data_IF_771647368073
#
_entry.id   IF_771647368073
#
_cell.length_a   1.000
_cell.length_b   1.000
_cell.length_c   1.000
_cell.angle_alpha   90.00
_cell.angle_beta   90.00
_cell.angle_gamma   90.00
#
_symmetry.space_group_name_H-M   'P 1'
#
loop_
_entity.id
_entity.type
_entity.pdbx_description
1 polymer ?
#
# COMPACT_ATOMS: atom_id res chain seq x y z
N UNK A 1 14.66 -14.57 -0.69
CA UNK A 1 13.39 -14.02 -0.23
C UNK A 1 13.55 -13.31 0.89
N UNK A 2 13.66 -12.03 1.05
CA UNK A 2 13.96 -11.14 2.01
C UNK A 2 12.89 -10.96 3.25
N UNK A 3 12.71 -11.73 4.46
CA UNK A 3 11.55 -10.81 5.52
C UNK A 3 12.55 -9.65 6.00
N UNK A 4 11.36 -8.71 5.68
CA UNK A 4 11.41 -7.20 6.55
C UNK A 4 11.15 -7.24 8.00
N UNK A 5 9.90 -7.89 8.11
CA UNK A 5 9.01 -7.80 9.55
C UNK A 5 7.59 -8.88 9.29
N UNK A 6 7.54 -9.16 10.90
CA UNK A 6 6.55 -9.88 11.47
C UNK A 6 5.78 -9.51 12.55
N UNK A 7 4.56 -9.39 12.27
CA UNK A 7 3.78 -9.21 13.38
C UNK A 7 3.34 -10.32 14.24
N UNK A 8 2.89 -9.92 15.53
CA UNK A 8 2.45 -10.69 16.42
C UNK A 8 1.77 -9.77 17.51
N UNK A 9 0.33 -10.45 17.49
CA UNK A 9 -0.15 -10.13 19.04
C UNK A 9 -1.99 -10.39 18.32
N UNK A 10 -3.00 -10.30 19.42
CA UNK A 10 -4.23 -10.69 19.18
C UNK A 10 -5.10 -9.76 18.21
N UNK A 11 -4.65 -9.17 17.40
CA UNK A 11 -5.53 -8.54 15.99
C UNK A 11 -4.23 -7.73 15.08
N UNK A 12 -4.46 -6.68 14.24
CA UNK A 12 -4.09 -5.93 13.92
C UNK A 12 -3.16 -5.19 14.44
N UNK A 13 -1.77 -5.07 14.02
CA UNK A 13 -1.31 -3.50 14.78
C UNK A 13 -2.38 -2.13 15.06
N UNK A 14 -2.26 -2.21 16.05
CA UNK A 14 -2.96 -0.08 16.41
C UNK A 14 -2.67 0.78 15.95
N UNK A 15 -1.11 0.44 15.45
CA UNK A 15 -0.72 1.62 14.62
C UNK A 15 0.01 0.91 13.61
N UNK A 16 -0.18 1.35 12.16
CA UNK A 16 0.58 1.05 10.90
C UNK A 16 1.91 1.44 11.13
N UNK A 17 2.12 2.83 11.15
CA UNK A 17 3.15 3.22 11.47
C UNK A 17 4.27 3.07 12.57
N UNK A 18 3.83 2.15 13.53
CA UNK A 18 4.44 1.75 14.48
C UNK A 18 5.48 0.35 13.74
N UNK A 19 4.58 -0.13 13.17
CA UNK A 19 5.01 -1.13 12.46
C UNK A 19 5.59 -1.30 11.57
N UNK A 20 5.29 0.03 10.02
CA UNK A 20 6.35 -0.52 9.00
C UNK A 20 7.37 0.86 9.16
N UNK A 21 7.29 1.58 10.45
CA UNK A 21 8.98 2.49 10.25
C UNK A 21 9.85 2.44 10.23
N UNK A 22 10.15 0.95 10.91
CA UNK A 22 11.25 0.90 11.25
C UNK A 22 12.29 -0.12 9.36
N UNK A 23 11.20 -0.45 8.80
CA UNK A 23 11.12 -1.08 7.44
C UNK A 23 11.66 0.60 6.71
N UNK A 24 10.28 1.56 6.51
CA UNK A 24 10.34 2.75 5.99
C UNK A 24 11.63 3.45 6.13
N UNK A 25 11.81 3.78 7.57
CA UNK A 25 13.99 4.20 7.79
C UNK A 25 14.97 3.34 7.02
N UNK A 26 14.78 2.36 7.28
CA UNK A 26 15.75 1.31 6.32
C UNK A 26 16.10 1.51 5.20
N UNK A 27 14.59 1.66 4.11
CA UNK A 27 14.29 1.54 2.85
C UNK A 27 14.76 3.09 2.47
N UNK A 28 14.64 3.98 3.03
CA UNK A 28 14.67 5.19 2.50
C UNK A 28 16.56 5.85 2.59
N UNK A 29 17.23 5.00 4.15
CA UNK A 29 18.65 5.38 4.16
C UNK A 29 19.29 5.07 3.24
N UNK A 30 18.56 3.46 2.26
CA UNK A 30 19.39 2.19 1.38
C UNK A 30 19.06 2.93 -0.16
N UNK A 31 18.59 3.99 -0.03
CA UNK A 31 17.80 4.88 -1.31
C UNK A 31 18.58 5.99 -1.34
N UNK A 32 18.74 6.46 -0.31
CA UNK A 32 19.84 7.94 -0.21
C UNK A 32 21.26 7.23 -0.52
N UNK A 33 21.87 6.48 0.37
CA UNK A 33 23.23 6.08 0.73
C UNK A 33 23.73 4.96 0.31
N UNK A 34 22.68 3.71 -0.04
CA UNK A 34 23.27 2.55 -0.30
C UNK A 34 24.02 1.77 0.85
N UNK A 35 24.50 0.59 0.15
CA UNK A 35 25.33 0.01 1.22
C UNK A 35 26.98 -0.18 0.59
N UNK A 36 27.75 -0.37 1.43
CA UNK A 36 28.64 -0.73 0.99
C UNK A 36 29.34 -2.47 0.95
N UNK A 37 30.54 -2.83 0.19
CA UNK A 37 30.55 -4.34 -0.02
C UNK A 37 31.67 -4.19 -0.54
N UNK A 38 32.86 -5.36 -0.07
CA UNK A 38 34.04 -5.59 -0.49
C UNK A 38 33.84 -6.61 -1.61
N UNK A 39 34.45 -6.33 -2.85
CA UNK A 39 34.66 -7.53 -3.81
C UNK A 39 36.21 -7.26 -4.58
N UNK A 40 36.67 -8.95 -4.75
CA UNK A 40 38.08 -8.94 -5.38
C UNK A 40 38.97 -7.18 -4.77
N UNK A 41 39.20 -7.20 -4.53
CA UNK A 41 40.11 -5.46 -3.61
C UNK A 41 39.21 -4.37 -3.22
N UNK A 42 38.41 -4.10 -4.15
CA UNK A 42 37.80 -2.44 -4.33
C UNK A 42 35.99 -2.84 -3.61
N UNK A 43 36.53 -1.48 -3.22
CA UNK A 43 34.86 -1.33 -1.98
C UNK A 43 33.93 -0.80 -3.40
N UNK A 44 32.94 -0.84 -2.83
CA UNK A 44 31.49 -1.09 -4.12
C UNK A 44 30.23 -0.42 -3.49
N UNK A 45 29.59 0.62 -3.91
CA UNK A 45 28.11 1.24 -3.26
C UNK A 45 27.16 0.60 -3.90
N UNK A 46 26.13 0.18 -3.73
CA UNK A 46 24.98 0.00 -3.84
C UNK A 46 23.67 0.35 -3.07
N UNK A 47 23.01 1.60 -4.12
CA UNK A 47 21.43 1.71 -3.95
C UNK A 47 20.71 0.60 -3.68
N UNK A 48 19.25 0.91 -3.00
CA UNK A 48 18.13 -0.19 -2.96
C UNK A 48 17.30 0.80 -3.10
N UNK A 49 16.26 0.55 -4.27
CA UNK A 49 14.88 1.63 -3.65
C UNK A 49 13.82 0.66 -4.01
N UNK A 50 13.15 0.84 -3.24
CA UNK A 50 11.80 0.05 -3.52
C UNK A 50 10.91 0.80 -4.26
N UNK A 51 10.68 -0.03 -5.58
CA UNK A 51 9.68 0.59 -6.26
C UNK A 51 8.27 0.64 -6.19
N UNK A 52 7.56 -0.10 -5.58
CA UNK A 52 5.92 -0.85 -5.28
C UNK A 52 5.87 -1.31 -4.51
N UNK A 53 5.27 -1.68 -3.89
CA UNK A 53 4.44 -2.55 -2.48
C UNK A 53 3.20 -2.76 -3.12
N UNK A 54 3.14 -4.54 -3.16
CA UNK A 54 1.53 -4.96 -3.40
C UNK A 54 1.18 -5.73 -2.21
N UNK A 55 0.11 -5.05 -2.56
CA UNK A 55 -0.51 -5.88 -0.64
C UNK A 55 -2.12 -6.03 -1.49
N UNK A 56 -2.80 -7.36 -0.66
CA UNK A 56 -4.36 -7.46 -0.73
C UNK A 56 -5.33 -6.26 -0.86
N UNK A 57 -6.70 -6.03 -0.89
CA UNK A 57 -7.54 -5.37 -0.80
C UNK A 57 -7.73 -4.82 0.57
N UNK A 58 -7.31 -6.13 1.40
CA UNK A 58 -7.87 -5.28 2.76
C UNK A 58 -6.56 -5.18 3.45
N UNK A 59 -5.69 -5.21 3.23
CA UNK A 59 -4.30 -4.44 3.94
C UNK A 59 -3.66 -3.62 3.31
N UNK A 60 -4.48 -3.09 2.14
CA UNK A 60 -4.35 -1.58 1.21
C UNK A 60 -4.39 -0.45 2.22
N UNK A 61 -5.82 -0.77 2.46
CA UNK A 61 -6.32 0.58 3.23
C UNK A 61 -5.18 0.75 4.45
N UNK A 62 -4.85 -0.40 5.42
CA UNK A 62 -4.45 -0.26 6.69
C UNK A 62 -2.78 0.08 6.15
N UNK A 63 -2.28 -0.17 4.72
CA UNK A 63 -0.92 0.69 4.67
C UNK A 63 -0.42 1.98 4.32
N UNK A 64 -2.22 2.70 3.55
CA UNK A 64 -2.81 4.14 2.97
C UNK A 64 -3.11 4.86 3.53
N UNK A 65 -3.28 4.25 4.88
CA UNK A 65 -4.55 5.71 6.16
C UNK A 65 -5.62 5.69 4.88
N UNK A 66 -6.39 4.85 4.06
CA UNK A 66 -7.70 5.20 3.67
C UNK A 66 -8.95 4.09 4.07
N UNK A 67 -10.00 4.30 3.51
CA UNK A 67 -11.21 3.79 3.82
C UNK A 67 -10.97 2.81 3.13
N UNK A 68 -11.93 1.39 3.70
CA UNK A 68 -11.74 -0.32 2.89
C UNK A 68 -12.20 0.29 1.94
N UNK A 69 -11.97 -1.10 0.91
CA UNK A 69 -12.26 -0.79 -0.19
C UNK A 69 -14.07 -1.16 -0.90
N UNK A 70 -14.11 -1.29 0.19
CA UNK A 70 -15.75 -1.85 0.27
C UNK A 70 -16.59 -0.44 0.88
N UNK A 71 -15.84 0.61 1.52
CA UNK A 71 -16.39 1.72 1.93
C UNK A 71 -16.98 3.00 0.88
N UNK A 72 -17.15 3.85 1.62
CA UNK A 72 -17.36 5.14 0.67
C UNK A 72 -16.46 5.59 0.64
N UNK A 73 -16.06 6.08 -0.50
CA UNK A 73 -14.38 6.69 -0.95
C UNK A 73 -13.62 5.61 -1.00
N UNK A 74 -13.93 4.50 -1.60
CA UNK A 74 -13.22 3.37 -0.71
C UNK A 74 -11.71 2.91 -2.24
N UNK A 75 -11.97 3.29 -3.09
CA UNK A 75 -11.07 3.72 -4.27
C UNK A 75 -9.86 3.79 -4.16
N UNK A 76 -8.92 2.69 -4.30
CA UNK A 76 -7.47 3.08 -4.31
C UNK A 76 -6.82 4.10 -5.50
N UNK A 77 -7.66 4.62 -6.10
CA UNK A 77 -7.05 5.18 -7.56
C UNK A 77 -7.67 6.35 -7.66
N UNK A 78 -9.57 6.95 -7.47
CA UNK A 78 -9.85 7.67 -7.71
C UNK A 78 -10.40 8.37 -6.05
N UNK A 79 -11.61 9.32 -6.12
CA UNK A 79 -11.98 9.94 -4.71
C UNK A 79 -13.36 9.85 -5.23
N UNK A 80 -14.16 8.84 -6.30
CA UNK A 80 -15.60 8.35 -6.51
C UNK A 80 -15.92 7.73 -5.03
N UNK A 81 -16.80 8.36 -4.64
CA UNK A 81 -18.23 7.71 -3.04
C UNK A 81 -18.46 6.43 -4.19
N UNK A 82 -18.96 6.55 -4.72
CA UNK A 82 -19.09 4.69 -5.58
C UNK A 82 -20.83 4.26 -4.98
N UNK A 83 -21.03 4.00 -5.47
CA UNK A 83 -22.73 3.43 -4.83
C UNK A 83 -22.78 2.01 -4.13
N UNK A 84 -23.47 1.61 -3.55
CA UNK A 84 -23.59 0.44 -2.39
C UNK A 84 -24.81 0.20 -3.29
N UNK A 85 -24.66 -1.35 -4.04
CA UNK A 85 -25.77 -2.26 -4.78
C UNK A 85 -25.71 -3.60 -3.79
N UNK A 86 -27.06 -3.90 -3.76
CA UNK A 86 -27.53 -5.58 -3.41
C UNK A 86 -26.70 -6.71 -3.88
N UNK A 87 -26.32 -7.62 -3.75
CA UNK A 87 -25.28 -8.49 -4.25
C UNK A 87 -25.43 -9.94 -3.27
N UNK A 88 -26.20 -10.68 -3.76
CA UNK A 88 -27.37 -11.94 -3.26
C UNK A 88 -27.45 -11.74 -1.68
N UNK A 89 -27.15 -12.14 -0.55
CA UNK A 89 -26.61 -12.12 0.47
C UNK A 89 -26.42 -10.79 1.22
N UNK A 90 -25.45 -10.15 0.35
CA UNK A 90 -24.77 -8.71 1.13
C UNK A 90 -24.79 -7.42 -0.09
N UNK A 91 -23.21 -6.76 -0.22
CA UNK A 91 -23.88 -5.51 -0.64
C UNK A 91 -22.43 -5.68 -0.99
N UNK A 92 -22.12 -4.78 -2.44
CA UNK A 92 -21.07 -4.82 -3.00
C UNK A 92 -20.78 -3.04 -3.21
N UNK A 93 -19.61 -2.02 -3.56
CA UNK A 93 -19.63 -0.77 -3.75
C UNK A 93 -19.38 -1.33 -5.30
N UNK A 94 -19.85 -0.21 -6.25
CA UNK A 94 -20.10 0.13 -7.74
C UNK A 94 -19.30 0.80 -7.79
N UNK A 95 -18.66 1.21 -8.87
CA UNK A 95 -18.18 2.45 -9.50
C UNK A 95 -18.80 3.04 -11.10
N UNK A 96 -19.98 3.01 -11.17
CA UNK A 96 -20.49 3.02 -12.78
C UNK A 96 -19.74 4.50 -13.57
N UNK A 97 -19.97 3.91 -14.77
CA UNK A 97 -18.66 4.77 -15.90
C UNK A 97 -20.16 5.61 -16.36
N UNK A 98 -19.78 7.51 -15.94
CA UNK A 98 -20.59 7.82 -16.28
C UNK A 98 -19.96 8.08 -18.12
N UNK A 99 -20.64 8.31 -18.58
CA UNK A 99 -20.78 8.44 -19.98
C UNK A 99 -19.59 8.57 -20.84
N UNK A 100 -18.82 7.10 -20.57
CA UNK A 100 -17.28 6.64 -21.13
C UNK A 100 -16.29 6.79 -20.21
N UNK A 101 -16.26 7.85 -19.66
CA UNK A 101 -15.61 8.04 -18.25
C UNK A 101 -15.33 7.14 -17.52
N UNK A 102 -14.37 6.17 -17.19
CA UNK A 102 -14.27 5.67 -15.93
C UNK A 102 -13.63 6.20 -14.39
N UNK A 103 -13.42 7.90 -14.80
CA UNK A 103 -13.03 8.55 -14.05
C UNK A 103 -14.11 8.89 -12.83
N UNK A 104 -15.00 9.78 -13.50
CA UNK A 104 -16.18 10.27 -12.71
C UNK A 104 -16.21 11.58 -13.62
N UNK A 105 -17.39 12.82 -13.16
CA UNK A 105 -17.60 13.89 -13.38
C UNK A 105 -16.50 14.79 -13.23
N UNK A 106 -15.84 14.33 -12.43
CA UNK A 106 -15.23 15.61 -11.35
C UNK A 106 -13.20 15.14 -11.18
N UNK A 107 -13.28 14.02 -12.11
CA UNK A 107 -11.71 13.90 -12.75
C UNK A 107 -11.82 13.55 -14.19
#
# INVERSE_FOLDING_TARGET
MLLSSIWFGAGKPKSMNDYLKPFIAEATKLADKGFQYKYNGRIYTKKVIVMLGICDAVARPLVRCSTQFNGEYGCGLCLHPGERVEKGRGYTRVYPIIQGNPFGEDL
#
